data_IF_367615260977
#
_entry.id   IF_367615260977
#
_cell.length_a   1.000
_cell.length_b   1.000
_cell.length_c   1.000
_cell.angle_alpha   90.00
_cell.angle_beta   90.00
_cell.angle_gamma   90.00
#
_symmetry.space_group_name_H-M   'P 1'
#
loop_
_entity.id
_entity.type
_entity.pdbx_description
1 polymer ?
#
# COMPACT_ATOMS: atom_id res chain seq x y z
N UNK A 1 8.82 17.47 -13.55
CA UNK A 1 8.07 16.34 -14.92
C UNK A 1 9.21 16.54 -16.01
N UNK A 2 9.66 17.92 -16.70
CA UNK A 2 10.26 18.17 -17.70
C UNK A 2 11.82 17.14 -17.84
N UNK A 3 12.64 17.28 -16.61
CA UNK A 3 14.29 16.81 -16.25
C UNK A 3 13.82 15.72 -17.26
N UNK A 4 13.09 14.57 -16.31
CA UNK A 4 12.72 12.77 -16.58
C UNK A 4 12.43 12.89 -17.80
N UNK A 5 11.36 13.36 -18.74
CA UNK A 5 11.23 13.69 -19.90
C UNK A 5 12.12 13.70 -20.53
N UNK A 6 13.52 14.46 -20.57
CA UNK A 6 14.24 14.81 -21.61
C UNK A 6 15.57 13.67 -21.02
N UNK A 7 15.53 12.97 -19.67
CA UNK A 7 16.35 12.27 -19.69
C UNK A 7 16.08 11.07 -20.53
N UNK A 8 14.84 10.53 -20.46
CA UNK A 8 13.87 9.61 -21.65
C UNK A 8 15.10 9.59 -22.79
N UNK A 9 14.09 10.67 -23.55
CA UNK A 9 14.55 11.27 -24.67
C UNK A 9 15.74 11.26 -25.35
N UNK A 10 17.04 11.39 -24.16
CA UNK A 10 18.26 10.67 -24.11
C UNK A 10 18.40 9.53 -24.08
N UNK A 11 18.15 8.49 -23.18
CA UNK A 11 17.75 6.92 -23.49
C UNK A 11 17.44 6.48 -24.60
N UNK A 12 16.65 6.70 -25.17
CA UNK A 12 15.83 6.62 -26.52
C UNK A 12 16.73 6.46 -27.73
N UNK A 13 17.78 7.61 -27.92
CA UNK A 13 19.41 8.04 -29.00
C UNK A 13 20.09 6.68 -28.31
N UNK A 14 20.70 5.96 -27.50
CA UNK A 14 21.71 5.05 -27.21
C UNK A 14 21.38 3.64 -28.34
N UNK A 15 22.36 3.59 -28.62
CA UNK A 15 22.52 2.46 -29.76
C UNK A 15 22.67 1.27 -28.88
N UNK A 16 22.94 1.08 -28.00
CA UNK A 16 22.77 -0.46 -26.87
C UNK A 16 21.44 -0.54 -26.49
N UNK A 17 20.58 -1.29 -26.91
CA UNK A 17 19.57 -1.27 -27.00
C UNK A 17 19.23 -2.29 -24.93
N UNK A 18 20.49 -2.97 -24.76
CA UNK A 18 20.15 -3.33 -23.03
C UNK A 18 20.36 -2.00 -21.94
N UNK A 19 21.51 -1.14 -22.42
CA UNK A 19 21.50 0.08 -21.88
C UNK A 19 20.14 1.28 -21.71
N UNK A 20 19.81 1.17 -22.77
CA UNK A 20 18.65 2.20 -23.36
C UNK A 20 17.36 1.44 -22.79
N UNK A 21 17.44 -0.34 -22.14
CA UNK A 21 15.68 -0.60 -21.94
C UNK A 21 16.05 -0.37 -20.68
N UNK A 22 17.05 -0.52 -20.05
CA UNK A 22 17.35 -0.09 -18.49
C UNK A 22 17.71 1.45 -17.80
N UNK A 23 17.52 1.90 -18.61
CA UNK A 23 17.69 3.50 -18.48
C UNK A 23 16.32 3.82 -18.74
N UNK A 24 15.38 3.43 -19.50
CA UNK A 24 13.72 3.93 -19.78
C UNK A 24 13.04 3.33 -18.67
N UNK A 25 13.95 2.13 -17.90
CA UNK A 25 12.58 1.80 -16.78
C UNK A 25 13.28 2.26 -15.63
N UNK A 26 14.33 3.01 -15.52
CA UNK A 26 14.85 3.33 -14.31
C UNK A 26 14.11 4.91 -14.33
N UNK A 27 14.26 5.56 -15.10
CA UNK A 27 13.48 6.85 -15.57
C UNK A 27 11.96 6.79 -15.27
N UNK A 28 11.15 5.82 -15.83
CA UNK A 28 9.41 5.29 -15.43
C UNK A 28 9.50 4.84 -13.57
N UNK A 29 10.74 4.12 -13.16
CA UNK A 29 10.64 4.15 -11.62
C UNK A 29 10.62 5.52 -11.09
N UNK A 30 11.68 6.53 -11.74
CA UNK A 30 12.09 7.76 -10.62
C UNK A 30 10.55 8.69 -10.83
N UNK A 31 9.69 8.70 -12.19
CA UNK A 31 8.54 9.58 -12.19
C UNK A 31 7.31 8.49 -11.56
N UNK A 32 6.76 7.36 -11.12
CA UNK A 32 6.15 7.10 -10.38
C UNK A 32 6.77 7.18 -8.88
N UNK A 33 7.97 6.97 -8.54
CA UNK A 33 8.14 7.75 -7.00
C UNK A 33 7.90 9.19 -7.09
N UNK A 34 7.84 10.08 -7.83
CA UNK A 34 7.95 11.43 -7.75
C UNK A 34 6.29 11.70 -7.75
N UNK A 35 5.33 11.04 -8.44
CA UNK A 35 3.79 10.94 -8.53
C UNK A 35 3.75 10.45 -7.07
N UNK A 36 3.82 9.36 -6.58
CA UNK A 36 3.73 9.15 -5.22
C UNK A 36 3.96 10.13 -4.34
N UNK A 37 5.36 10.35 -4.30
CA UNK A 37 5.19 11.93 -3.38
C UNK A 37 4.91 12.87 -3.76
N UNK A 38 4.48 13.26 -5.33
CA UNK A 38 3.68 14.85 -5.06
C UNK A 38 2.29 13.99 -4.63
N UNK A 39 1.80 13.00 -4.88
CA UNK A 39 0.50 12.68 -3.80
C UNK A 39 0.50 12.58 -2.54
N UNK A 40 1.43 11.89 -2.19
CA UNK A 40 1.87 12.51 -0.48
C UNK A 40 2.01 13.85 -0.15
N UNK A 41 2.81 15.00 -0.73
CA UNK A 41 3.17 16.13 -0.38
C UNK A 41 1.79 16.97 -0.60
N UNK A 42 0.73 16.92 -1.89
CA UNK A 42 -0.70 17.31 -2.17
C UNK A 42 -1.26 17.31 -0.77
N UNK A 43 -1.00 16.39 0.52
CA UNK A 43 -2.25 15.52 1.65
C UNK A 43 -2.14 16.60 2.81
N UNK A 44 -1.28 17.63 2.75
CA UNK A 44 -2.07 18.41 3.97
C UNK A 44 -2.86 19.26 3.84
N UNK A 45 -3.72 19.40 2.49
CA UNK A 45 -5.02 19.45 2.25
C UNK A 45 -6.20 18.90 2.21
N UNK A 46 -6.13 17.87 3.42
CA UNK A 46 -7.28 16.99 3.50
C UNK A 46 -8.33 17.63 4.33
N UNK A 47 -9.03 18.67 3.50
CA UNK A 47 -10.30 19.39 4.10
C UNK A 47 -11.73 18.79 3.82
N UNK A 48 -11.71 17.77 3.22
CA UNK A 48 -12.58 16.78 2.50
C UNK A 48 -12.77 15.71 4.19
N UNK A 49 -13.86 16.42 5.16
CA UNK A 49 -14.03 14.79 5.75
C UNK A 49 -15.34 14.57 5.81
N UNK A 50 -15.03 13.82 4.31
CA UNK A 50 -15.72 12.82 3.85
C UNK A 50 -15.71 11.66 4.73
N UNK A 51 -16.59 11.31 5.62
CA UNK A 51 -17.06 9.87 6.02
C UNK A 51 -17.74 8.97 5.60
N UNK A 52 -17.04 8.12 5.71
CA UNK A 52 -18.03 6.77 5.41
C UNK A 52 -17.62 5.16 6.16
N UNK A 53 -18.69 4.55 5.88
CA UNK A 53 -18.79 3.36 6.49
C UNK A 53 -17.71 2.33 6.37
N UNK A 54 -16.58 1.77 7.11
CA UNK A 54 -15.38 1.11 6.80
C UNK A 54 -15.37 -0.57 6.15
N UNK A 55 -16.48 -1.20 6.32
CA UNK A 55 -17.23 -2.12 6.07
C UNK A 55 -17.42 -1.94 4.74
N UNK A 56 -18.64 -1.50 4.40
CA UNK A 56 -18.99 -1.03 3.39
C UNK A 56 -17.73 -0.59 2.04
N UNK A 57 -17.02 0.33 2.71
CA UNK A 57 -15.86 0.90 1.85
C UNK A 57 -14.82 -0.31 1.51
N UNK A 58 -14.30 -1.85 2.33
CA UNK A 58 -13.72 -2.96 2.03
C UNK A 58 -14.53 -3.45 0.94
N UNK A 59 -15.66 -3.62 1.32
CA UNK A 59 -16.46 -4.22 -0.06
C UNK A 59 -16.39 -3.86 -1.31
N UNK A 60 -16.55 -2.66 -1.41
CA UNK A 60 -16.22 -1.56 -2.45
C UNK A 60 -15.18 -1.94 -2.71
N UNK A 61 -13.95 -1.72 -2.43
CA UNK A 61 -12.60 -1.77 -2.94
C UNK A 61 -12.32 -3.36 -3.62
N UNK A 62 -12.41 -4.20 -3.09
CA UNK A 62 -12.45 -5.87 -3.16
C UNK A 62 -12.88 -6.18 -4.77
N UNK A 63 -14.81 -5.08 -4.82
CA UNK A 63 -15.38 -5.29 -6.12
C UNK A 63 -14.72 -4.48 -6.82
N UNK A 64 -13.88 -3.52 -6.66
CA UNK A 64 -13.21 -2.79 -7.75
C UNK A 64 -12.84 -3.48 -8.87
N UNK A 65 -12.45 -3.09 -10.22
CA UNK A 65 -12.09 -3.39 -11.41
C UNK A 65 -10.62 -4.67 -11.37
N UNK A 66 -9.95 -3.81 -10.15
CA UNK A 66 -8.42 -3.78 -10.08
C UNK A 66 -8.29 -5.06 -9.20
N UNK A 67 -9.39 -5.47 -8.29
CA UNK A 67 -9.05 -5.96 -7.56
C UNK A 67 -9.86 -7.50 -7.39
N UNK A 68 -11.08 -7.09 -8.28
CA UNK A 68 -11.98 -8.59 -8.52
C UNK A 68 -11.72 -9.68 -8.59
N UNK A 69 -11.03 -9.60 -9.71
CA UNK A 69 -10.23 -11.09 -9.86
C UNK A 69 -9.13 -12.06 -9.70
N UNK A 70 -9.13 -10.94 -8.22
CA UNK A 70 -7.66 -11.28 -7.07
C UNK A 70 -8.11 -12.04 -5.64
N UNK A 71 -7.91 -12.89 -5.36
CA UNK A 71 -8.18 -14.00 -4.42
C UNK A 71 -8.02 -13.37 -3.13
N UNK A 72 -9.03 -12.32 -2.58
CA UNK A 72 -9.09 -11.47 -1.84
C UNK A 72 -10.61 -12.18 -0.79
N UNK A 73 -10.50 -12.89 0.14
CA UNK A 73 -11.69 -13.20 1.40
C UNK A 73 -11.47 -11.63 2.34
N UNK A 74 -12.79 -11.58 2.86
CA UNK A 74 -12.98 -10.77 3.56
C UNK A 74 -14.42 -11.05 4.68
N UNK A 75 -13.88 -11.38 5.96
CA UNK A 75 -14.47 -11.76 7.08
C UNK A 75 -14.72 -10.21 8.11
N UNK A 76 -15.82 -10.43 8.31
CA UNK A 76 -16.70 -9.04 9.16
C UNK A 76 -17.32 -9.69 10.69
N UNK A 77 -16.09 -9.22 11.96
CA UNK A 77 -16.08 -10.02 13.31
C UNK A 77 -17.42 -9.17 13.63
N UNK A 78 -17.22 -7.84 13.57
CA UNK A 78 -18.54 -6.80 14.01
C UNK A 78 -18.55 -5.31 13.19
N UNK A 79 -19.90 -5.42 13.55
CA UNK A 79 -20.30 -4.23 12.28
C UNK A 79 -21.59 -3.15 13.38
N UNK A 80 -20.40 -2.27 14.07
CA UNK A 80 -20.98 -1.16 14.64
C UNK A 80 -21.07 -0.05 13.61
N UNK A 81 -21.96 1.00 13.70
CA UNK A 81 -22.62 1.62 12.65
C UNK A 81 -21.56 3.10 12.95
N UNK A 82 -20.37 2.95 12.68
CA UNK A 82 -19.46 4.25 12.52
C UNK A 82 -18.99 4.53 11.37
N UNK A 83 -18.13 5.34 11.14
CA UNK A 83 -17.47 6.55 9.91
C UNK A 83 -16.43 6.67 9.91
N UNK A 84 -15.52 6.31 9.45
CA UNK A 84 -14.40 7.04 9.22
C UNK A 84 -13.57 7.75 8.21
N UNK A 85 -12.64 8.46 8.20
CA UNK A 85 -12.42 9.29 7.11
C UNK A 85 -11.85 9.07 6.09
N UNK A 86 -12.92 9.16 5.12
CA UNK A 86 -12.57 8.32 3.76
C UNK A 86 -11.26 7.95 3.03
N UNK A 87 -10.29 9.18 2.70
CA UNK A 87 -9.67 9.61 2.12
C UNK A 87 -8.58 8.56 2.61
N UNK A 88 -8.07 8.66 4.25
CA UNK A 88 -7.28 8.07 4.99
C UNK A 88 -7.38 6.35 4.94
N UNK A 89 -8.40 5.86 5.16
CA UNK A 89 -8.80 4.94 5.10
C UNK A 89 -8.71 4.29 4.07
N UNK A 90 -9.45 4.60 2.69
CA UNK A 90 -9.59 3.72 1.43
C UNK A 90 -7.75 3.52 0.79
N UNK A 91 -7.41 4.83 1.55
CA UNK A 91 -6.08 4.54 1.02
C UNK A 91 -5.11 3.99 1.31
N UNK A 92 -5.59 3.94 3.02
CA UNK A 92 -4.13 2.56 3.76
C UNK A 92 -5.00 1.23 3.24
N UNK A 93 -6.05 1.15 3.12
CA UNK A 93 -6.21 0.04 2.68
C UNK A 93 -6.04 -0.61 1.40
N UNK A 94 -5.99 0.38 0.33
CA UNK A 94 -5.90 -0.20 -1.25
C UNK A 94 -3.81 -0.23 -0.84
N UNK A 95 -3.25 0.43 -0.53
CA UNK A 95 -1.44 0.51 -0.53
C UNK A 95 -1.50 -0.95 0.39
N UNK A 96 -2.01 -1.19 1.07
CA UNK A 96 -2.04 -2.53 1.82
C UNK A 96 -2.08 -3.89 0.99
N UNK A 97 -3.30 -3.74 0.39
CA UNK A 97 -3.99 -4.62 -0.26
C UNK A 97 -3.00 -4.56 -1.49
N UNK A 98 -2.43 -3.21 -2.11
CA UNK A 98 -1.50 -4.10 -2.84
C UNK A 98 0.25 -3.98 -2.85
N UNK A 99 0.29 -3.87 -1.48
CA UNK A 99 1.51 -4.16 -0.86
C UNK A 99 1.36 -6.09 -0.80
N UNK A 100 0.53 -6.21 -0.21
CA UNK A 100 0.13 -7.71 -0.25
C UNK A 100 0.35 -8.62 -1.76
N UNK A 101 -0.47 -8.65 -2.82
CA UNK A 101 -0.81 -8.99 -3.75
C UNK A 101 0.73 -8.42 -4.76
N UNK A 102 1.18 -7.76 -4.35
CA UNK A 102 2.68 -8.02 -4.85
C UNK A 102 3.85 -9.07 -4.72
N UNK A 103 3.56 -9.48 -3.18
CA UNK A 103 4.41 -10.58 -2.79
C UNK A 103 3.85 -12.08 -2.43
N UNK A 104 2.27 -12.08 -2.68
CA UNK A 104 1.42 -12.89 -2.13
C UNK A 104 0.34 -13.32 -3.90
N UNK A 105 -0.60 -14.39 -3.49
CA UNK A 105 -1.44 -14.78 -4.64
C UNK A 105 -2.86 -14.95 -3.97
N UNK A 106 -3.03 -15.04 -2.26
CA UNK A 106 -3.71 -14.90 -1.67
C UNK A 106 -4.25 -13.87 -0.29
N UNK A 107 -5.13 -13.20 -0.29
CA UNK A 107 -5.21 -12.59 0.90
C UNK A 107 -6.77 -12.50 2.01
N UNK A 108 -6.60 -12.47 2.92
CA UNK A 108 -7.59 -12.80 4.17
C UNK A 108 -7.67 -10.92 4.31
N UNK A 109 -8.67 -10.26 4.40
CA UNK A 109 -8.94 -9.23 5.43
C UNK A 109 -10.02 -9.51 6.26
N UNK A 110 -9.60 -9.16 7.46
CA UNK A 110 -10.66 -9.18 8.77
C UNK A 110 -10.67 -7.94 9.45
N UNK A 111 -12.45 -7.38 9.29
CA UNK A 111 -12.48 -6.32 9.52
C UNK A 111 -13.35 -6.44 11.22
N UNK A 112 -12.97 -5.24 11.91
CA UNK A 112 -13.86 -5.55 13.75
C UNK A 112 -14.41 -4.01 13.72
N UNK A 113 -15.22 -3.93 14.04
CA UNK A 113 -15.65 -2.27 14.06
C UNK A 113 -16.65 -2.44 15.49
N UNK A 114 -16.33 -0.99 16.34
CA UNK A 114 -16.96 -1.13 17.69
C UNK A 114 -17.39 0.34 17.77
N UNK A 115 -17.46 0.91 18.31
CA UNK A 115 -17.80 2.14 19.19
C UNK A 115 -16.76 3.26 19.49
N UNK A 116 -15.72 2.30 19.66
CA UNK A 116 -14.40 2.65 20.35
C UNK A 116 -13.38 2.84 18.95
N UNK A 117 -13.84 1.58 18.18
CA UNK A 117 -12.13 1.76 17.42
C UNK A 117 -12.45 0.76 16.09
N UNK A 118 -11.91 0.97 15.12
CA UNK A 118 -11.91 0.33 13.76
C UNK A 118 -10.18 -0.72 13.94
N UNK A 119 -10.79 -1.62 13.48
CA UNK A 119 -9.70 -2.72 13.80
C UNK A 119 -9.76 -3.39 12.35
N UNK A 120 -8.71 -3.39 11.32
CA UNK A 120 -8.49 -4.58 10.54
C UNK A 120 -7.10 -5.14 10.05
N UNK A 121 -7.16 -6.36 10.04
CA UNK A 121 -5.82 -7.26 9.51
C UNK A 121 -6.12 -7.59 8.44
N UNK A 122 -5.11 -7.49 7.93
CA UNK A 122 -4.73 -7.65 6.09
C UNK A 122 -3.65 -8.98 6.47
N UNK A 123 -3.86 -10.57 5.96
CA UNK A 123 -3.58 -11.29 6.18
C UNK A 123 -2.93 -11.78 4.85
N UNK A 124 -1.52 -12.37 4.13
CA UNK A 124 -1.02 -12.95 3.05
C UNK A 124 -0.57 -14.02 3.47
N UNK A 125 -0.29 -14.64 2.33
CA UNK A 125 0.28 -16.16 2.18
C UNK A 125 1.50 -16.09 1.38
N UNK A 126 2.09 -14.64 1.55
CA UNK A 126 4.31 -14.54 0.61
C UNK A 126 4.38 -14.95 1.62
N UNK A 127 5.89 -14.74 1.78
CA UNK A 127 6.88 -15.25 2.19
C UNK A 127 7.66 -14.51 3.78
N UNK A 128 6.18 -13.60 3.84
CA UNK A 128 6.09 -12.87 5.25
C UNK A 128 7.51 -11.71 5.42
N UNK A 129 7.82 -11.40 6.24
CA UNK A 129 9.12 -9.98 6.69
C UNK A 129 9.86 -10.57 8.22
N UNK A 130 11.22 -10.75 7.24
CA UNK A 130 11.85 -11.28 8.66
C UNK A 130 11.68 -10.43 10.00
N UNK A 131 11.84 -10.83 11.35
CA UNK A 131 11.56 -10.20 12.37
C UNK A 131 12.29 -9.14 12.68
N UNK A 132 13.66 -8.85 12.16
CA UNK A 132 14.70 -8.34 11.98
C UNK A 132 14.30 -6.63 11.01
N UNK A 133 13.69 -6.82 10.30
CA UNK A 133 13.29 -6.28 8.82
C UNK A 133 11.95 -5.33 8.99
N UNK A 134 11.00 -5.91 9.79
CA UNK A 134 9.73 -5.18 10.56
C UNK A 134 10.19 -3.79 10.43
N UNK A 135 11.01 -3.00 11.33
CA UNK A 135 11.01 -2.09 11.52
C UNK A 135 11.12 -1.31 10.34
N UNK A 136 12.46 -1.72 9.67
CA UNK A 136 13.02 -0.84 8.74
C UNK A 136 12.30 -0.55 7.25
N UNK A 137 11.37 -1.78 7.08
CA UNK A 137 9.75 -1.49 6.06
C UNK A 137 9.07 -0.68 5.75
N UNK A 138 9.40 0.07 7.09
CA UNK A 138 8.05 1.33 7.68
C UNK A 138 9.40 2.61 7.03
N UNK A 139 10.38 2.39 6.39
CA UNK A 139 11.89 4.11 6.35
C UNK A 139 10.97 4.23 4.58
N UNK A 140 10.89 5.49 4.36
CA UNK A 140 10.82 6.14 3.01
C UNK A 140 11.31 4.72 2.01
N UNK A 141 11.07 4.66 0.74
CA UNK A 141 12.20 3.95 -0.53
C UNK A 141 12.86 2.67 0.12
N UNK A 142 12.72 2.19 1.27
CA UNK A 142 13.38 0.63 1.88
C UNK A 142 12.55 -0.44 1.03
N UNK A 143 13.44 -1.40 1.07
CA UNK A 143 13.56 -2.54 0.31
C UNK A 143 14.18 -4.21 0.58
N UNK A 144 13.43 -5.04 1.21
CA UNK A 144 14.43 -6.13 1.79
C UNK A 144 15.26 -6.34 0.21
N UNK A 145 14.27 -6.66 -0.42
CA UNK A 145 15.39 -7.27 -1.84
C UNK A 145 15.48 -6.28 -2.99
N UNK A 146 16.51 -5.60 -3.24
CA UNK A 146 16.70 -4.60 -4.17
C UNK A 146 16.81 -5.55 -5.62
N UNK A 147 17.08 -7.33 -5.63
CA UNK A 147 17.36 -7.82 -6.56
C UNK A 147 16.52 -8.25 -7.47
N UNK A 148 15.33 -8.78 -6.69
CA UNK A 148 14.15 -9.54 -6.87
C UNK A 148 13.14 -9.73 -8.16
N UNK A 149 12.75 -8.23 -8.13
CA UNK A 149 11.93 -7.58 -9.27
C UNK A 149 12.25 -6.32 -10.31
N UNK A 150 13.13 -6.21 -10.78
CA UNK A 150 13.68 -5.36 -11.46
C UNK A 150 12.57 -4.75 -12.36
N UNK A 151 11.68 -5.41 -12.49
CA UNK A 151 10.00 -4.84 -12.88
C UNK A 151 8.77 -4.90 -11.97
N UNK A 152 9.80 -4.60 -10.56
CA UNK A 152 8.35 -4.64 -9.53
C UNK A 152 8.21 -2.62 -9.53
N UNK A 153 7.05 -2.99 -9.75
CA UNK A 153 6.32 -0.72 -10.08
C UNK A 153 6.36 -0.36 -8.36
N UNK A 154 6.53 -0.97 -7.61
CA UNK A 154 6.69 -0.61 -5.94
C UNK A 154 7.87 0.28 -5.49
N UNK A 155 7.44 1.52 -5.71
CA UNK A 155 8.90 2.85 -4.76
C UNK A 155 9.82 2.61 -3.79
N UNK A 156 8.55 1.49 -2.29
CA UNK A 156 8.89 1.28 -1.45
C UNK A 156 8.29 2.30 -0.29
N UNK A 157 7.09 3.16 -1.02
CA UNK A 157 6.48 4.53 0.07
C UNK A 157 5.42 3.44 0.74
N UNK A 158 4.69 2.71 0.22
CA UNK A 158 3.48 1.95 0.37
C UNK A 158 3.33 2.05 2.11
N UNK A 159 3.59 1.53 2.48
CA UNK A 159 3.86 1.09 4.19
C UNK A 159 4.29 2.35 4.53
N UNK A 160 5.38 3.31 4.80
CA UNK A 160 5.90 4.79 4.92
C UNK A 160 4.64 5.18 5.37
N UNK A 161 3.73 5.28 4.06
CA UNK A 161 2.85 6.65 3.59
C UNK A 161 1.75 5.97 4.58
N UNK A 162 1.45 4.71 4.37
CA UNK A 162 0.23 4.61 5.34
C UNK A 162 0.50 4.15 7.17
N UNK A 163 1.41 4.16 7.20
CA UNK A 163 1.93 4.68 8.68
C UNK A 163 1.64 6.13 9.36
N UNK A 164 2.11 6.88 8.04
CA UNK A 164 1.93 8.96 8.31
C UNK A 164 0.46 8.54 8.08
N UNK A 165 -0.38 8.47 7.22
CA UNK A 165 -1.86 8.71 7.44
C UNK A 165 -2.55 8.14 8.41
N UNK A 166 -2.22 7.17 9.05
CA UNK A 166 -2.91 6.39 10.46
C UNK A 166 -2.40 7.81 11.65
N UNK A 167 -0.99 7.61 11.69
CA UNK A 167 -0.62 8.76 12.97
C UNK A 167 -1.01 9.78 12.46
N UNK A 168 -2.03 10.73 11.67
CA UNK A 168 -2.62 11.43 11.42
C UNK A 168 -3.78 12.15 11.86
N UNK A 169 -4.96 10.84 12.19
CA UNK A 169 -5.46 10.38 13.05
C UNK A 169 -5.76 9.84 14.43
N UNK A 170 -4.28 9.38 14.66
CA UNK A 170 -4.18 8.51 16.40
C UNK A 170 -4.56 7.28 15.74
N UNK A 171 -4.03 6.72 14.52
CA UNK A 171 -4.25 5.48 14.43
C UNK A 171 -2.64 4.74 14.19
N UNK A 172 -3.17 3.25 14.05
CA UNK A 172 -1.77 2.81 14.63
C UNK A 172 -1.44 1.73 13.40
N UNK A 173 -0.10 1.27 13.21
CA UNK A 173 0.10 -0.17 11.82
C UNK A 173 1.21 -1.10 13.05
N UNK A 174 0.99 -2.10 12.89
CA UNK A 174 1.87 -3.37 13.20
C UNK A 174 1.74 -4.35 11.87
N UNK A 175 3.08 -5.34 12.19
CA UNK A 175 3.67 -6.12 11.63
C UNK A 175 3.96 -7.28 12.22
N UNK A 176 2.84 -8.65 11.61
CA UNK A 176 3.53 -9.89 12.52
C UNK A 176 3.46 -10.80 11.31
N UNK A 177 4.08 -12.13 11.76
CA UNK A 177 3.83 -13.29 10.63
C UNK A 177 2.61 -13.40 10.67
N UNK A 178 1.61 -13.83 9.84
CA UNK A 178 0.33 -14.70 9.62
C UNK A 178 0.27 -16.05 10.28
N UNK A 179 -0.49 -16.08 11.41
CA UNK A 179 -0.99 -17.60 11.67
C UNK A 179 -2.05 -18.10 11.23
N UNK A 180 -2.64 -17.52 9.68
CA UNK A 180 -3.68 -17.79 9.24
C UNK A 180 -3.47 -18.18 8.02
N UNK A 181 -2.77 -17.44 7.16
CA UNK A 181 -2.15 -17.66 5.49
C UNK A 181 -0.72 -18.03 5.99
N UNK A 182 0.29 -17.99 6.95
CA UNK A 182 1.63 -17.90 7.14
C UNK A 182 2.66 -17.03 6.21
N UNK A 183 2.22 -15.92 5.73
CA UNK A 183 2.68 -14.75 5.11
C UNK A 183 2.66 -13.43 5.97
N UNK A 184 2.80 -12.88 5.76
CA UNK A 184 2.73 -11.15 6.75
C UNK A 184 1.32 -11.10 6.99
N UNK A 185 1.38 -10.50 8.40
CA UNK A 185 -0.23 -10.17 8.64
C UNK A 185 0.20 -8.31 8.68
N UNK A 186 -0.45 -7.39 8.65
CA UNK A 186 -0.73 -6.31 8.89
C UNK A 186 -1.92 -5.87 9.60
N UNK A 187 -1.43 -5.36 10.81
CA UNK A 187 -2.70 -4.64 11.48
C UNK A 187 -2.89 -3.36 11.46
N UNK A 188 -4.13 -2.72 11.30
CA UNK A 188 -4.25 -1.22 11.57
C UNK A 188 -5.47 -1.42 12.24
N UNK A 189 -5.33 0.08 13.63
CA UNK A 189 -6.16 0.43 14.58
C UNK A 189 -6.43 1.61 14.41
N UNK A 190 -7.69 2.33 14.32
CA UNK A 190 -8.23 3.09 13.97
C UNK A 190 -9.50 3.97 15.07
N UNK A 191 -8.61 4.78 15.59
CA UNK A 191 -9.76 5.37 16.68
C UNK A 191 -10.50 6.00 16.02
N UNK A 192 -12.38 6.19 16.73
CA UNK A 192 -13.64 6.28 15.91
C UNK A 192 -13.94 7.33 16.73
#
# INVERSE_FOLDING_TARGET
KTPLTRMRLQAEILNDEKSKNSLVDEIKHMNLMLDEYLNFSKEDNFKDDVKINPIESIIKIKNDIHFKDKDIDVEIINDAAIEVNANIFNRSIINLINNSLEYSNKIKIIIETTLELTKVEIHDNGEGIPEAEMTNVFKPFYRIDKSRNQNSTNSGLGLSTTKNLLNSINGTIELANSAILGGLEVRIVIPN
#
